data_IF_206137221783
#
_entry.id   IF_206137221783
#
_cell.length_a   1.000
_cell.length_b   1.000
_cell.length_c   1.000
_cell.angle_alpha   90.00
_cell.angle_beta   90.00
_cell.angle_gamma   90.00
#
_symmetry.space_group_name_H-M   'P 1'
#
loop_
_entity.id
_entity.type
_entity.pdbx_description
1 polymer ?
#
# COMPACT_ATOMS: atom_id res chain seq x y z
N UNK A 1 9.64 -5.16 1.87
CA UNK A 1 8.25 -5.31 1.24
C UNK A 1 7.16 -4.49 1.97
N UNK A 2 6.94 -3.69 1.37
CA UNK A 2 6.10 -2.97 2.40
C UNK A 2 3.78 -3.43 1.38
N UNK A 3 3.28 -4.36 2.36
CA UNK A 3 2.03 -4.58 1.82
C UNK A 3 1.32 -3.80 2.07
N UNK A 4 0.05 -3.71 1.73
CA UNK A 4 -1.06 -2.59 2.20
C UNK A 4 -2.08 -3.56 1.50
N UNK A 5 -3.06 -4.00 2.51
CA UNK A 5 -4.28 -4.93 2.08
C UNK A 5 -5.59 -3.91 1.77
N UNK A 6 -5.60 -3.95 0.67
CA UNK A 6 -6.59 -3.25 0.00
C UNK A 6 -8.02 -3.41 -0.87
N UNK A 7 -9.05 -4.09 -0.20
CA UNK A 7 -10.67 -4.39 -0.93
C UNK A 7 -10.34 -3.92 -2.37
N UNK A 8 -10.65 -4.85 -3.18
CA UNK A 8 -10.23 -4.93 -4.72
C UNK A 8 -11.30 -3.89 -5.35
N UNK A 9 -12.59 -4.42 -4.90
CA UNK A 9 -14.13 -3.67 -4.92
C UNK A 9 -14.34 -2.13 -4.35
N UNK A 10 -13.61 -1.48 -3.98
CA UNK A 10 -13.86 -0.31 -3.21
C UNK A 10 -12.89 0.76 -3.12
N UNK A 11 -11.79 0.35 -3.88
CA UNK A 11 -10.39 1.41 -3.38
C UNK A 11 -9.90 1.91 -4.96
N UNK A 12 -9.76 2.91 -5.00
CA UNK A 12 -8.69 3.56 -5.99
C UNK A 12 -7.52 3.63 -5.36
N UNK A 13 -6.28 3.16 -6.42
CA UNK A 13 -4.94 3.45 -5.75
C UNK A 13 -4.14 3.94 -6.80
N UNK A 14 -3.54 5.01 -6.35
CA UNK A 14 -2.61 5.47 -7.42
C UNK A 14 -0.96 5.28 -6.96
N UNK A 15 -0.03 5.28 -6.86
CA UNK A 15 1.74 5.06 -7.09
C UNK A 15 2.27 6.69 -7.73
N UNK A 16 2.68 7.52 -7.27
CA UNK A 16 3.36 8.34 -7.69
C UNK A 16 4.99 8.31 -6.90
N UNK A 17 6.13 9.29 -7.95
CA UNK A 17 7.09 10.09 -7.43
C UNK A 17 7.19 11.19 -6.70
N UNK A 18 7.45 11.59 -5.75
CA UNK A 18 7.74 12.61 -5.13
C UNK A 18 9.34 12.66 -4.39
N UNK A 19 10.20 13.03 -5.42
CA UNK A 19 11.57 13.35 -4.84
C UNK A 19 11.96 11.92 -4.74
N UNK A 20 12.64 11.52 -3.66
CA UNK A 20 13.17 10.05 -3.55
C UNK A 20 11.82 9.22 -3.08
N UNK A 21 10.82 9.41 -2.78
CA UNK A 21 9.84 9.21 -2.00
C UNK A 21 8.80 8.95 -2.42
N UNK A 22 8.41 7.71 -2.62
CA UNK A 22 6.96 6.78 -3.27
C UNK A 22 6.26 7.43 -2.55
N UNK A 23 4.85 7.56 -3.27
CA UNK A 23 3.80 8.04 -3.09
C UNK A 23 2.71 7.30 -3.22
N UNK A 24 1.90 6.31 -2.15
CA UNK A 24 1.10 5.40 -2.17
C UNK A 24 -0.36 6.34 -1.76
N UNK A 25 -1.59 6.59 -2.60
CA UNK A 25 -2.69 7.68 -2.52
C UNK A 25 -4.02 7.03 -3.15
N UNK A 26 -5.36 7.36 -2.19
CA UNK A 26 -6.46 6.65 -3.11
C UNK A 26 -7.17 7.01 -2.16
N UNK A 27 -8.57 6.38 -2.15
CA UNK A 27 -9.91 6.86 -1.90
C UNK A 27 -10.21 5.07 -1.65
N UNK A 28 -11.11 4.87 0.07
CA UNK A 28 -11.75 3.59 0.43
C UNK A 28 -12.98 4.35 0.87
N UNK A 29 -14.37 3.85 -0.33
CA UNK A 29 -15.78 4.37 -0.73
C UNK A 29 -16.18 3.16 0.46
N UNK A 30 -17.10 3.77 1.16
CA UNK A 30 -18.27 3.31 1.93
C UNK A 30 -19.06 2.25 0.96
N UNK A 31 -19.43 1.04 1.60
CA UNK A 31 -19.97 -0.26 0.64
C UNK A 31 -21.69 0.60 0.71
N UNK A 32 -21.75 1.23 1.89
CA UNK A 32 -23.21 2.38 1.75
C UNK A 32 -23.43 3.12 0.40
N UNK A 33 -22.42 3.98 -0.48
CA UNK A 33 -22.76 4.53 -1.53
C UNK A 33 -23.32 3.55 -2.86
N UNK A 34 -23.00 2.34 -2.53
CA UNK A 34 -23.48 1.15 -3.34
C UNK A 34 -24.82 0.83 -3.50
N UNK A 35 -24.92 0.72 -2.37
CA UNK A 35 -26.28 -0.01 -1.45
C UNK A 35 -27.82 1.30 -1.55
N UNK A 36 -27.21 2.74 -0.94
CA UNK A 36 -28.19 3.42 -0.87
C UNK A 36 -29.37 3.65 -1.90
N UNK A 37 -28.35 3.43 -3.24
CA UNK A 37 -29.31 3.45 -4.71
C UNK A 37 -30.61 2.16 -4.15
N UNK A 38 -30.63 1.23 -3.62
CA UNK A 38 -31.32 0.72 -3.48
C UNK A 38 -32.60 -0.06 -1.76
N UNK A 39 -32.73 0.19 -0.88
CA UNK A 39 -33.17 -0.21 -0.11
C UNK A 39 -33.34 1.37 1.13
N UNK A 40 -34.18 1.42 1.45
CA UNK A 40 -34.52 3.02 2.73
C UNK A 40 -34.60 2.78 3.49
N UNK A 41 -34.10 1.29 4.31
CA UNK A 41 -34.52 0.19 5.38
C UNK A 41 -33.68 -0.57 5.90
N UNK A 42 -31.63 -0.31 5.37
CA UNK A 42 -30.78 -0.97 6.12
C UNK A 42 -30.30 -0.19 6.97
N UNK A 43 -30.40 -0.78 8.41
CA UNK A 43 -30.29 -0.16 9.75
C UNK A 43 -28.77 -0.75 10.07
N UNK A 44 -27.51 -0.26 10.16
CA UNK A 44 -26.48 -0.53 11.10
C UNK A 44 -26.49 -0.87 11.98
N UNK A 45 -26.25 -2.52 12.73
CA UNK A 45 -25.76 -2.01 14.02
C UNK A 45 -24.40 -2.13 14.36
N UNK A 46 -23.25 -2.40 13.39
CA UNK A 46 -22.39 -2.23 13.86
C UNK A 46 -20.97 -2.13 12.86
N UNK A 47 -20.20 -0.93 12.96
CA UNK A 47 -19.41 -0.60 11.62
C UNK A 47 -17.78 -0.60 11.98
N UNK A 48 -16.57 -1.56 11.34
CA UNK A 48 -15.90 -1.49 11.60
C UNK A 48 -14.53 -0.85 11.11
N UNK A 49 -14.94 -1.21 9.64
CA UNK A 49 -14.57 -0.92 8.70
C UNK A 49 -14.54 0.75 8.19
N UNK A 50 -13.12 1.14 8.63
CA UNK A 50 -13.08 2.68 8.09
C UNK A 50 -12.66 3.17 6.61
N UNK A 51 -13.75 4.26 6.29
CA UNK A 51 -13.71 4.58 4.46
C UNK A 51 -13.08 5.77 4.59
N UNK A 52 -12.29 6.37 3.44
CA UNK A 52 -12.03 7.93 3.10
C UNK A 52 -10.70 7.65 2.38
N UNK A 53 -10.18 8.83 2.54
CA UNK A 53 -8.74 8.87 1.62
C UNK A 53 -7.42 8.61 2.36
N UNK A 54 -6.34 8.42 1.89
CA UNK A 54 -5.72 7.30 2.16
C UNK A 54 -4.25 8.35 1.42
N UNK A 55 -3.02 8.09 2.54
CA UNK A 55 -1.93 8.72 2.13
C UNK A 55 -0.48 7.68 2.83
N UNK A 56 0.28 7.22 2.52
CA UNK A 56 1.58 6.54 2.76
C UNK A 56 2.57 6.97 2.31
N UNK A 57 3.70 6.97 2.31
CA UNK A 57 4.86 7.74 2.24
C UNK A 57 6.18 6.96 2.74
N UNK A 58 6.43 6.55 2.10
CA UNK A 58 8.07 5.55 2.73
C UNK A 58 9.46 5.96 2.32
N UNK A 59 10.49 5.99 3.01
CA UNK A 59 11.62 6.89 2.44
C UNK A 59 12.24 5.35 2.14
N UNK A 60 12.87 5.32 0.84
CA UNK A 60 13.42 4.23 0.21
C UNK A 60 15.21 4.87 0.19
N UNK A 61 16.10 3.53 0.26
CA UNK A 61 17.22 3.82 0.38
C UNK A 61 17.37 4.60 -0.62
N UNK A 62 18.92 5.60 -1.07
CA UNK A 62 19.26 5.86 -1.91
C UNK A 62 19.92 5.32 -2.88
N UNK A 63 20.26 4.07 -2.96
CA UNK A 63 20.38 2.89 -4.68
C UNK A 63 18.84 2.21 -4.90
N UNK A 64 17.60 2.85 -4.73
CA UNK A 64 16.60 2.67 -5.09
C UNK A 64 16.43 3.17 -6.73
N UNK A 65 16.06 2.58 -7.68
CA UNK A 65 15.38 2.87 -9.12
C UNK A 65 14.44 3.32 -9.15
N UNK A 66 14.10 4.54 -8.77
CA UNK A 66 12.47 5.01 -8.93
C UNK A 66 11.83 5.13 -9.68
N UNK A 67 12.47 5.04 -11.44
CA UNK A 67 11.80 4.83 -12.72
C UNK A 67 11.61 3.58 -12.68
N UNK A 68 11.93 2.33 -12.36
CA UNK A 68 11.96 0.82 -12.32
C UNK A 68 11.02 0.14 -11.58
N UNK A 69 9.47 1.41 -11.13
CA UNK A 69 9.05 0.99 -9.81
C UNK A 69 8.14 -0.11 -10.70
N UNK A 70 7.50 -0.80 -10.19
CA UNK A 70 6.30 -2.03 -10.49
C UNK A 70 5.63 -1.86 -9.43
N UNK A 71 4.38 -2.51 -9.87
CA UNK A 71 3.04 -2.46 -9.13
C UNK A 71 2.19 -3.36 -9.33
N UNK A 72 1.61 -4.05 -8.52
CA UNK A 72 0.12 -5.20 -8.62
C UNK A 72 -0.62 -5.41 -7.76
N UNK A 73 -1.78 -5.09 -8.18
CA UNK A 73 -2.76 -5.40 -6.72
C UNK A 73 -3.70 -6.45 -6.99
N UNK A 74 -3.42 -7.53 -6.23
CA UNK A 74 -3.81 -9.13 -6.04
C UNK A 74 -4.60 -9.49 -5.02
N UNK A 75 -6.02 -9.95 -5.14
CA UNK A 75 -6.54 -10.14 -3.29
C UNK A 75 -6.70 -9.11 -2.48
N UNK A 76 -7.04 -7.90 -2.84
CA UNK A 76 -6.90 -6.57 -2.14
C UNK A 76 -5.70 -5.99 -1.84
N UNK A 77 -4.71 -6.68 -2.19
CA UNK A 77 -3.05 -6.45 -1.65
C UNK A 77 -2.14 -5.50 -2.70
N UNK A 78 -2.07 -4.61 -2.60
CA UNK A 78 -0.84 -3.51 -3.49
C UNK A 78 0.50 -3.21 -3.33
N UNK A 79 0.83 -4.22 -3.75
CA UNK A 79 2.23 -4.96 -3.79
C UNK A 79 3.19 -3.89 -4.99
N UNK A 80 3.89 -3.13 -4.26
CA UNK A 80 4.75 -1.90 -4.49
C UNK A 80 6.51 -2.82 -4.55
N UNK A 81 6.84 -2.55 -5.66
CA UNK A 81 8.19 -3.27 -5.87
C UNK A 81 9.27 -2.07 -6.61
N UNK A 82 10.34 -1.63 -5.63
CA UNK A 82 11.33 -1.01 -6.36
C UNK A 82 12.62 -2.16 -6.73
N UNK A 83 13.06 -2.07 -7.86
CA UNK A 83 14.38 -2.61 -7.90
C UNK A 83 15.83 -1.67 -7.38
N UNK A 84 16.70 -2.09 -6.41
CA UNK A 84 17.87 -1.83 -6.44
C UNK A 84 18.94 -1.36 -6.98
N UNK A 85 19.68 -0.83 -7.33
CA UNK A 85 20.89 -0.23 -7.86
C UNK A 85 22.01 -1.43 -7.17
N UNK A 86 22.87 -2.18 -8.00
CA UNK A 86 23.54 -3.06 -7.56
C UNK A 86 24.85 -2.39 -7.02
N UNK A 87 24.98 -2.25 -5.74
CA UNK A 87 26.48 -1.45 -4.62
C UNK A 87 27.00 -2.89 -4.61
N UNK A 88 27.96 -2.75 -5.06
CA UNK A 88 28.81 -4.52 -5.14
C UNK A 88 29.34 -5.20 -3.62
N UNK A 89 28.38 -4.75 -2.46
CA UNK A 89 28.36 -6.20 -1.84
C UNK A 89 27.39 -6.11 -1.28
N UNK A 90 26.76 -7.42 -1.90
CA UNK A 90 26.31 -8.38 -1.17
C UNK A 90 25.98 -8.75 0.27
N UNK A 91 26.20 -7.81 1.17
CA UNK A 91 26.48 -8.58 2.61
C UNK A 91 25.21 -9.03 3.44
N UNK A 92 24.87 -9.96 3.32
CA UNK A 92 23.95 -10.79 4.11
C UNK A 92 24.57 -10.76 5.71
N UNK A 93 23.82 -9.26 5.91
CA UNK A 93 24.43 -9.15 7.23
C UNK A 93 23.79 -9.94 8.53
N UNK A 94 23.23 -10.84 8.52
CA UNK A 94 22.73 -11.72 9.66
C UNK A 94 23.83 -11.70 10.50
N UNK A 95 23.87 -11.29 11.62
CA UNK A 95 24.91 -12.40 12.52
C UNK A 95 23.82 -12.43 13.90
N UNK A 96 24.49 -13.26 14.38
CA UNK A 96 23.79 -14.25 15.51
C UNK A 96 24.88 -13.57 16.48
N UNK A 97 23.84 -12.97 17.50
CA UNK A 97 24.44 -12.45 18.76
C UNK A 97 23.93 -13.21 19.82
N UNK A 98 24.97 -13.60 20.94
CA UNK A 98 24.75 -14.87 22.30
C UNK A 98 24.23 -13.52 23.03
N UNK A 99 23.03 -13.46 23.43
CA UNK A 99 22.71 -13.22 24.62
C UNK A 99 22.88 -13.94 25.77
N UNK A 100 23.64 -13.19 26.75
CA UNK A 100 23.99 -14.04 28.21
C UNK A 100 22.90 -14.00 28.86
#
# INVERSE_FOLDING_TARGET
MFYSVLSSKSINARVSKVGPVPKISGERRKEEDDREEKNSDDKWHHAERQSGSFLRQSQLPENSKLDEIRCRLENGLLSVEVPKQETGENRNTTRNVDVA
#
